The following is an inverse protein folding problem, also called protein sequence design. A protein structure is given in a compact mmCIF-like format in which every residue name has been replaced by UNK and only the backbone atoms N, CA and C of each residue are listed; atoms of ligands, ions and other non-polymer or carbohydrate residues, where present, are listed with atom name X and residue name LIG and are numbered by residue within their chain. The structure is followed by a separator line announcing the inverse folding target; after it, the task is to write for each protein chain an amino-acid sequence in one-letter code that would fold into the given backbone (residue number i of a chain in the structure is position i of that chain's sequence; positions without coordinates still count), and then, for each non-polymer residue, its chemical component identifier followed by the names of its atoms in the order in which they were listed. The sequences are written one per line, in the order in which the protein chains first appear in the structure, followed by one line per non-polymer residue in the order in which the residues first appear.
data_IF_123615924462
#
_entry.id   IF_123615924462
#
_cell.length_a   1.000
_cell.length_b   1.000
_cell.length_c   1.000
_cell.angle_alpha   90.00
_cell.angle_beta   90.00
_cell.angle_gamma   90.00
#
_symmetry.space_group_name_H-M   'P 1'
#
loop_
_entity.id
_entity.type
_entity.pdbx_description
1 polymer ?
#
# COMPACT_ATOMS: atom_id res chain seq x y z
N UNK A 1 6.84 9.15 24.38
CA UNK A 1 8.30 9.18 23.74
C UNK A 1 8.91 7.86 23.76
N UNK A 2 8.31 7.33 22.77
CA UNK A 2 8.60 6.14 22.82
C UNK A 2 9.01 5.19 21.45
N UNK A 3 10.01 4.53 21.13
CA UNK A 3 9.72 4.32 19.42
C UNK A 3 10.69 5.02 18.70
N UNK A 4 11.92 4.85 18.84
CA UNK A 4 12.88 5.65 17.86
C UNK A 4 12.96 5.53 16.47
N UNK A 5 11.71 5.72 15.74
CA UNK A 5 11.34 5.60 13.94
C UNK A 5 12.60 6.55 13.53
N UNK A 6 13.97 6.22 13.08
CA UNK A 6 14.84 6.98 12.25
C UNK A 6 13.97 7.45 10.78
N UNK A 7 12.82 6.99 10.48
CA UNK A 7 12.33 7.37 9.42
C UNK A 7 10.89 7.79 9.72
N UNK A 8 10.16 8.61 8.31
CA UNK A 8 9.27 9.29 8.76
C UNK A 8 8.59 9.11 7.52
N UNK A 9 7.65 8.43 7.72
CA UNK A 9 6.77 7.49 6.57
C UNK A 9 5.01 8.35 5.85
N UNK A 10 5.84 9.14 4.91
CA UNK A 10 3.92 9.30 4.64
C UNK A 10 3.22 8.78 3.46
N UNK A 11 2.43 8.15 3.37
CA UNK A 11 1.93 7.53 2.23
C UNK A 11 0.46 8.92 1.64
N UNK A 12 0.82 8.65 0.38
CA UNK A 12 -0.39 9.65 -0.02
C UNK A 12 -0.99 9.30 -0.93
N UNK A 13 -2.12 8.98 -2.10
CA UNK A 13 -2.77 8.25 -2.81
C UNK A 13 -2.39 9.71 -4.24
N UNK A 14 -2.03 9.25 -5.22
CA UNK A 14 -2.20 9.98 -6.23
C UNK A 14 -3.64 10.38 -6.62
N UNK A 15 -4.08 11.58 -6.90
CA UNK A 15 -5.59 11.83 -7.44
C UNK A 15 -5.41 12.01 -9.09
N UNK A 16 -4.78 12.00 -9.21
CA UNK A 16 -4.46 11.21 -11.00
C UNK A 16 -4.27 9.49 -11.13
N UNK A 17 -3.60 9.16 -10.84
CA UNK A 17 -3.66 7.50 -10.58
C UNK A 17 -4.40 6.94 -9.45
N UNK A 18 -5.41 6.46 -9.52
CA UNK A 18 -6.18 5.55 -8.26
C UNK A 18 -5.38 4.47 -7.83
N UNK A 19 -4.07 3.66 -8.91
CA UNK A 19 -3.39 2.77 -8.96
C UNK A 19 -2.13 2.84 -8.09
N UNK A 20 -1.74 4.38 -7.81
CA UNK A 20 -0.40 4.43 -7.20
C UNK A 20 -0.45 4.62 -5.81
N UNK A 21 0.66 5.21 -5.08
CA UNK A 21 0.88 5.65 -4.15
C UNK A 21 2.40 6.04 -3.64
N UNK A 22 2.86 6.79 -3.13
CA UNK A 22 4.04 7.62 -2.70
C UNK A 22 4.31 7.60 -1.54
N UNK A 23 5.38 6.85 -1.09
CA UNK A 23 6.08 6.46 0.12
C UNK A 23 6.90 7.19 0.40
N UNK A 24 7.05 8.54 1.42
CA UNK A 24 7.93 9.38 1.84
C UNK A 24 9.21 8.73 2.53
N UNK A 25 10.48 8.72 2.29
CA UNK A 25 11.14 8.26 3.25
C UNK A 25 12.46 9.48 4.08
N UNK A 26 12.39 9.68 5.29
CA UNK A 26 12.88 10.90 5.63
C UNK A 26 14.20 10.41 6.77
N UNK A 27 15.51 10.41 6.12
CA UNK A 27 16.48 9.67 7.00
C UNK A 27 17.02 11.07 8.41
N UNK A 28 16.19 10.90 8.80
CA UNK A 28 16.82 11.78 10.69
C UNK A 28 18.03 11.23 11.10
N UNK A 29 19.02 10.92 10.62
CA UNK A 29 19.95 10.14 11.57
C UNK A 29 21.46 10.96 10.81
N UNK A 30 22.67 11.10 11.45
CA UNK A 30 23.72 11.45 11.20
C UNK A 30 24.20 10.72 9.66
N UNK A 31 24.03 9.79 9.81
CA UNK A 31 24.66 8.70 8.42
C UNK A 31 24.16 8.42 7.56
N UNK A 32 24.42 8.43 6.59
CA UNK A 32 24.55 7.74 4.71
C UNK A 32 22.85 6.72 5.35
N UNK A 33 21.51 6.27 4.91
CA UNK A 33 21.38 5.11 4.92
C UNK A 33 20.97 4.30 3.75
N UNK A 34 21.42 3.50 2.88
CA UNK A 34 20.90 2.68 1.95
C UNK A 34 19.54 2.07 2.70
N UNK A 35 18.66 1.85 1.85
CA UNK A 35 17.63 1.17 1.70
C UNK A 35 17.11 0.00 0.38
N UNK A 36 16.42 -1.07 1.36
CA UNK A 36 15.72 -1.80 -0.07
C UNK A 36 14.66 -2.04 0.35
N UNK A 37 14.06 -1.90 -1.18
CA UNK A 37 12.27 -2.41 -1.41
C UNK A 37 12.05 -3.59 -1.28
N UNK A 38 11.40 -4.80 -0.67
CA UNK A 38 10.86 -6.15 -0.81
C UNK A 38 9.39 -5.88 -1.39
N UNK A 39 8.74 -6.91 -1.72
CA UNK A 39 7.35 -7.22 -1.61
C UNK A 39 7.19 -8.97 -1.70
N UNK A 40 6.24 -8.86 -1.32
CA UNK A 40 5.29 -10.43 -1.58
C UNK A 40 4.80 -10.62 -3.01
N UNK A 41 4.47 -9.08 -3.78
CA UNK A 41 4.11 -9.30 -4.84
C UNK A 41 4.68 -8.67 -5.93
N UNK A 42 5.95 -9.33 -6.51
CA UNK A 42 6.82 -8.07 -7.70
C UNK A 42 6.15 -8.39 -8.83
N UNK A 43 5.04 -9.38 -9.17
CA UNK A 43 5.04 -9.12 -10.34
C UNK A 43 3.46 -8.56 -10.33
N UNK A 44 2.72 -7.44 -9.78
CA UNK A 44 1.78 -6.44 -9.35
C UNK A 44 1.80 -5.40 -9.11
N UNK A 45 3.33 -5.16 -8.43
CA UNK A 45 3.99 -3.59 -8.54
C UNK A 45 4.86 -3.40 -9.25
N UNK A 46 5.35 -2.19 -9.41
CA UNK A 46 6.20 -1.78 -10.13
C UNK A 46 6.62 -0.76 -8.94
N UNK A 47 7.41 -0.62 -7.94
CA UNK A 47 8.19 0.68 -7.36
C UNK A 47 9.45 1.12 -8.07
N UNK A 48 9.51 2.12 -7.70
CA UNK A 48 10.29 3.10 -7.89
C UNK A 48 10.78 4.61 -6.90
N UNK A 49 11.91 4.44 -6.53
CA UNK A 49 13.24 3.69 -6.72
C UNK A 49 13.08 2.22 -5.84
N UNK A 50 13.62 1.22 -6.22
CA UNK A 50 13.60 0.16 -5.07
C UNK A 50 14.73 -0.03 -4.26
N UNK A 51 15.96 0.67 -4.45
CA UNK A 51 17.34 1.14 -3.75
C UNK A 51 17.78 2.06 -3.88
N UNK A 52 18.19 2.87 -2.80
CA UNK A 52 19.25 4.56 -2.89
C UNK A 52 19.92 4.10 -1.43
N UNK A 53 20.73 5.28 -1.83
CA UNK A 53 21.05 6.18 -0.51
C UNK A 53 20.67 7.35 -0.35
N UNK A 54 19.93 7.86 0.95
CA UNK A 54 19.25 8.90 1.46
C UNK A 54 20.73 9.37 2.68
N UNK A 55 21.06 10.47 2.32
CA UNK A 55 21.62 11.24 2.77
C UNK A 55 21.05 11.78 4.09
N UNK A 56 22.37 12.15 5.89
CA UNK A 56 21.78 13.23 6.65
C UNK A 56 20.45 14.47 6.30
N UNK A 57 19.54 13.93 6.92
CA UNK A 57 18.57 15.02 7.18
C UNK A 57 17.71 15.20 5.84
N UNK A 58 17.93 14.68 4.63
CA UNK A 58 17.27 14.26 3.45
C UNK A 58 15.90 13.11 3.07
N UNK A 59 15.74 13.78 2.57
CA UNK A 59 13.99 12.62 1.72
C UNK A 59 14.38 12.11 0.72
N UNK A 60 13.59 10.81 0.52
CA UNK A 60 13.38 9.95 -1.10
C UNK A 60 12.12 9.24 -0.85
N UNK A 61 11.52 10.18 -2.40
CA UNK A 61 9.83 9.25 -2.48
C UNK A 61 10.06 8.12 -3.52
N UNK A 62 9.46 7.10 -2.56
CA UNK A 62 9.18 5.56 -3.30
C UNK A 62 7.92 5.80 -3.93
N UNK A 63 7.77 5.70 -5.26
CA UNK A 63 6.25 5.42 -5.68
C UNK A 63 6.02 4.05 -6.01
N UNK A 64 5.21 3.38 -5.31
CA UNK A 64 4.31 2.36 -6.01
C UNK A 64 2.94 1.98 -7.11
N UNK A 65 3.42 1.53 -7.76
CA UNK A 65 2.24 1.55 -9.06
C UNK A 65 1.88 0.47 -8.64
N UNK A 66 0.55 -0.03 -8.62
CA UNK A 66 -0.41 -1.41 -8.83
C UNK A 66 -0.51 -1.53 -10.36
N UNK A 67 0.07 -2.55 -10.91
CA UNK A 67 -0.01 -2.82 -12.52
C UNK A 67 -1.12 -4.24 -12.64
N UNK A 68 -1.57 -4.72 -11.74
CA UNK A 68 -2.84 -5.21 -11.75
C UNK A 68 -4.18 -4.61 -12.66
N UNK A 69 -4.79 -5.73 -13.15
CA UNK A 69 -5.86 -4.98 -13.80
C UNK A 69 -7.28 -5.14 -12.76
N UNK A 70 -7.70 -3.92 -12.82
CA UNK A 70 -9.25 -3.36 -11.71
C UNK A 70 -9.97 -4.35 -11.44
N UNK A 71 -10.47 -5.82 -12.04
CA UNK A 71 -10.65 -6.83 -12.03
C UNK A 71 -10.20 -7.83 -10.59
N UNK A 72 -8.70 -7.66 -10.18
CA UNK A 72 -8.12 -8.51 -9.44
C UNK A 72 -8.22 -7.63 -8.15
N UNK A 73 -8.69 -6.34 -8.36
CA UNK A 73 -8.67 -5.49 -7.07
C UNK A 73 -10.23 -5.49 -6.51
N UNK A 74 -10.92 -6.48 -7.10
CA UNK A 74 -12.83 -6.70 -6.86
C UNK A 74 -12.49 -7.62 -5.82
N UNK A 75 -11.94 -8.72 -5.73
CA UNK A 75 -11.93 -9.88 -4.94
C UNK A 75 -11.17 -9.21 -3.33
N UNK A 76 -11.15 -8.34 -2.76
CA UNK A 76 -11.18 -7.95 -1.93
C UNK A 76 -9.85 -8.47 -0.73
N UNK A 77 -9.53 -9.73 -1.74
CA UNK A 77 -7.84 -9.84 -0.81
C UNK A 77 -6.78 -9.18 -1.01
N UNK A 78 -6.72 -8.43 -1.04
CA UNK A 78 -5.44 -7.38 -0.89
C UNK A 78 -4.81 -7.86 0.47
N UNK A 79 -3.49 -9.05 0.27
CA UNK A 79 -2.65 -9.71 1.27
C UNK A 79 -1.45 -9.04 1.34
N UNK A 80 -1.09 -8.35 -0.10
CA UNK A 80 0.16 -8.38 -0.42
C UNK A 80 0.70 -6.77 0.37
N UNK A 81 2.22 -7.32 1.03
CA UNK A 81 3.39 -6.80 1.92
C UNK A 81 4.19 -5.95 0.87
N UNK A 82 4.90 -4.84 1.64
CA UNK A 82 6.06 -4.08 1.38
C UNK A 82 7.14 -4.02 2.80
N UNK A 83 8.29 -4.61 2.15
CA UNK A 83 9.00 -4.71 3.54
C UNK A 83 10.40 -3.54 2.76
N UNK A 84 10.12 -2.47 3.73
CA UNK A 84 11.57 -1.57 3.91
C UNK A 84 12.89 -2.04 4.77
N UNK A 85 14.22 -2.41 4.26
CA UNK A 85 15.16 -2.53 5.26
C UNK A 85 16.23 -1.82 4.61
N UNK A 86 16.40 -1.33 5.83
CA UNK A 86 17.58 -0.07 6.21
C UNK A 86 18.50 -0.51 6.79
N UNK A 87 20.18 0.00 5.87
CA UNK A 87 21.14 -0.06 6.52
C UNK A 87 22.41 0.94 6.67
N UNK A 88 23.02 0.76 7.44
CA UNK A 88 24.07 2.32 7.62
C UNK A 88 25.05 1.92 6.08
N UNK A 89 25.29 3.16 5.15
CA UNK A 89 25.82 3.50 4.69
C UNK A 89 27.54 4.22 4.64
N UNK A 90 28.10 3.34 4.26
CA UNK A 90 30.26 4.13 4.38
C UNK A 90 29.45 5.62 3.76
N UNK A 91 30.91 6.52 4.10
CA UNK A 91 30.83 7.89 3.48
C UNK A 91 31.22 7.59 1.91
N UNK A 92 30.67 8.52 1.54
CA UNK A 92 30.79 8.45 -0.39
C UNK A 92 30.28 7.16 -1.12
N UNK A 93 29.54 6.25 -0.30
CA UNK A 93 28.93 4.99 -1.20
C UNK A 93 27.86 5.66 -1.75
N UNK A 94 27.70 4.73 -3.36
CA UNK A 94 26.90 4.61 -4.60
C UNK A 94 26.25 4.10 -4.75
N UNK A 95 24.86 4.32 -6.00
CA UNK A 95 24.17 2.81 -5.76
C UNK A 95 24.79 1.93 -6.44
N UNK A 96 25.90 1.92 -6.81
CA UNK A 96 27.20 0.34 -7.26
C UNK A 96 27.12 0.35 -6.00
N UNK A 97 26.96 0.56 -4.97
CA UNK A 97 27.95 -0.18 -3.52
C UNK A 97 26.96 -0.74 -2.63
N UNK A 98 25.35 -0.59 -3.06
CA UNK A 98 24.12 -0.91 -2.34
C UNK A 98 23.82 -2.76 -3.09
N UNK A 99 25.08 -3.74 -2.41
CA UNK A 99 24.66 -4.92 -2.74
C UNK A 99 23.56 -5.76 -1.91
N UNK A 100 22.94 -6.90 -2.76
CA UNK A 100 22.01 -8.00 -1.71
C UNK A 100 22.57 -7.99 -0.48
N UNK A 101 23.71 -8.65 -0.51
CA UNK A 101 24.19 -9.33 0.38
C UNK A 101 24.10 -8.02 1.63
N UNK A 102 24.02 -7.43 1.98
CA UNK A 102 24.20 -6.08 2.70
C UNK A 102 22.79 -5.86 3.52
N UNK A 103 21.79 -6.30 2.86
CA UNK A 103 20.60 -6.52 3.70
C UNK A 103 20.31 -8.11 4.28
N UNK A 104 21.34 -8.75 4.13
CA UNK A 104 21.06 -10.25 4.84
C UNK A 104 21.07 -10.36 6.39
N UNK A 105 20.27 -10.84 7.14
CA UNK A 105 20.39 -11.59 8.77
C UNK A 105 21.77 -11.65 9.06
N UNK A 106 23.17 -12.13 8.14
CA UNK A 106 23.76 -12.88 8.75
C UNK A 106 24.72 -11.63 8.83
N UNK A 107 24.67 -10.81 7.64
CA UNK A 107 25.50 -9.36 7.23
C UNK A 107 25.22 -8.53 9.06
N UNK A 108 24.10 -8.36 9.65
CA UNK A 108 23.72 -7.64 11.05
C UNK A 108 24.02 -6.08 10.48
N UNK A 109 24.23 -5.90 9.26
CA UNK A 109 24.03 -4.66 8.98
C UNK A 109 22.31 -3.43 8.88
N UNK A 110 21.67 -4.49 8.32
CA UNK A 110 20.27 -3.92 8.72
C UNK A 110 19.75 -3.60 10.02
N UNK A 111 19.77 -2.38 10.12
CA UNK A 111 19.43 -1.85 12.04
C UNK A 111 18.15 -1.54 11.96
N UNK A 112 17.48 -1.62 10.85
CA UNK A 112 15.79 -1.11 10.63
C UNK A 112 14.92 -1.97 9.41
N UNK A 113 14.08 -2.43 10.06
CA UNK A 113 13.28 -3.29 8.95
C UNK A 113 11.42 -2.67 9.07
N UNK A 114 10.80 -2.15 8.03
CA UNK A 114 9.85 -1.20 8.26
C UNK A 114 8.67 -2.56 7.25
N UNK A 115 7.42 -3.33 7.84
CA UNK A 115 6.46 -3.90 6.97
C UNK A 115 5.58 -2.90 7.17
N UNK A 116 4.78 -3.06 5.89
CA UNK A 116 3.59 -2.11 5.52
C UNK A 116 2.35 -3.25 4.39
N UNK A 117 1.69 -2.93 5.23
CA UNK A 117 0.45 -3.90 4.39
C UNK A 117 -0.63 -3.45 3.17
N UNK A 118 -0.74 -3.74 2.10
CA UNK A 118 -1.45 -2.63 1.29
C UNK A 118 -2.89 -2.99 0.98
N UNK A 119 -3.94 -1.96 1.13
CA UNK A 119 -5.40 -1.88 1.61
C UNK A 119 -5.69 -1.16 0.30
N UNK A 120 -6.55 -2.07 -0.44
CA UNK A 120 -7.44 -1.57 -1.22
C UNK A 120 -8.68 -1.11 -0.50
N UNK A 121 -8.69 0.33 -1.18
CA UNK A 121 -10.25 0.75 -0.32
C UNK A 121 -11.34 0.70 -1.86
N UNK A 122 -12.26 0.34 -1.65
CA UNK A 122 -12.96 0.75 -3.32
C UNK A 122 -13.80 2.34 -3.16
N UNK A 123 -13.88 2.93 -4.31
CA UNK A 123 -14.41 4.35 -4.59
C UNK A 123 -15.73 3.90 -4.42
N UNK A 124 -16.22 3.95 -3.38
CA UNK A 124 -17.39 3.67 -2.98
C UNK A 124 -17.69 5.17 -3.21
N UNK A 125 -18.89 5.94 -4.10
CA UNK A 125 -19.60 7.15 -4.05
C UNK A 125 -20.27 7.33 -2.69
N UNK A 126 -20.15 8.41 -1.77
CA UNK A 126 -21.06 8.55 -0.59
C UNK A 126 -22.23 8.34 -1.05
N UNK A 127 -23.34 7.56 -0.28
CA UNK A 127 -24.21 6.77 -0.41
C UNK A 127 -25.11 7.92 -0.36
N UNK A 128 -26.02 7.97 -1.70
CA UNK A 128 -27.44 9.17 -1.72
C UNK A 128 -28.33 9.55 -0.64
N UNK A 129 -27.67 10.01 0.75
CA UNK A 129 -28.39 9.86 1.88
C UNK A 129 -29.94 10.21 1.33
N UNK A 130 -30.87 8.89 1.65
CA UNK A 130 -31.96 9.45 1.50
C UNK A 130 -32.73 10.94 1.65
N UNK A 131 -33.40 11.63 0.91
CA UNK A 131 -34.09 12.83 1.25
C UNK A 131 -35.23 12.74 1.39
N UNK A 132 -36.11 11.56 1.44
CA UNK A 132 -37.13 11.09 1.94
C UNK A 132 -37.04 9.70 2.70
N UNK A 133 -37.76 9.96 3.86
CA UNK A 133 -38.16 8.47 4.50
C UNK A 133 -39.04 7.87 3.92
N UNK A 134 -39.72 7.80 3.45
CA UNK A 134 -40.84 7.34 2.70
C UNK A 134 -40.45 5.93 1.37
N UNK A 135 -40.08 5.76 0.91
CA UNK A 135 -39.29 5.16 -0.50
C UNK A 135 -38.50 3.92 0.03
N UNK A 136 -37.86 4.17 1.18
CA UNK A 136 -37.49 2.80 1.87
C UNK A 136 -38.52 1.32 1.79
N UNK A 137 -39.52 1.81 2.64
CA UNK A 137 -40.48 0.60 2.73
C UNK A 137 -41.19 0.22 1.45
N UNK A 138 -41.20 0.82 0.72
CA UNK A 138 -41.51 0.20 -1.09
C UNK A 138 -41.09 -1.11 -1.37
N UNK A 139 -39.46 -0.94 -1.24
CA UNK A 139 -38.25 -1.90 -1.38
C UNK A 139 -38.50 -3.61 -1.27
N UNK A 140 -39.18 -3.39 0.15
CA UNK A 140 -39.43 -4.80 0.62
C UNK A 140 -40.57 -5.51 0.50
N UNK A 141 -40.96 -5.43 -0.12
CA UNK A 141 -42.85 -6.13 -0.71
C UNK A 141 -42.55 -6.93 -2.01
N UNK A 142 -41.94 -6.74 -2.56
CA UNK A 142 -41.80 -7.61 -4.07
C UNK A 142 -41.68 -8.66 -4.23
N UNK A 143 -41.01 -9.27 -3.11
CA UNK A 143 -41.12 -10.97 -3.26
C UNK A 143 -41.83 -11.90 -2.12
N UNK A 144 -42.81 -11.99 -2.62
CA UNK A 144 -43.85 -13.14 -2.46
C UNK A 144 -45.45 -12.67 -3.12
N UNK A 145 -45.39 -13.91 -4.38
CA UNK A 145 -46.85 -13.99 -4.85
C UNK A 145 -46.23 -15.68 -5.42
N UNK A 146 -46.81 -16.81 -4.58
CA UNK A 146 -47.14 -17.65 -4.59
C UNK A 146 -48.27 -17.87 -5.36
N UNK A 147 -48.23 -18.19 -6.60
CA UNK A 147 -49.58 -18.52 -7.37
C UNK A 147 -49.93 -20.66 -7.37
N UNK A 148 -50.45 -20.55 -6.46
CA UNK A 148 -51.45 -21.93 -6.51
C UNK A 148 -52.79 -21.97 -6.90
N UNK A 149 -52.67 -23.05 -8.17
CA UNK A 149 -53.72 -23.52 -8.64
C UNK A 149 -55.02 -23.48 -8.33
N UNK A 150 -55.69 -22.87 -10.23
CA UNK A 150 -57.15 -22.85 -9.55
C UNK A 150 -57.74 -24.02 -10.84
N UNK A 151 -57.93 -25.29 -10.08
CA UNK A 151 -59.24 -26.01 -10.82
C UNK A 151 -60.64 -25.76 -10.73
N UNK A 152 -61.25 -25.47 -11.86
CA UNK A 152 -63.09 -25.41 -11.62
C UNK A 152 -63.52 -25.84 -13.14
N UNK A 153 -65.08 -25.80 -13.26
CA UNK A 153 -66.23 -26.90 -13.18
C UNK A 153 -66.20 -27.39 -14.54
#
# INVERSE_FOLDING_TARGET
MEGGGLFLFYLHNSEKDELSCVMQLSNITSHNVAYKVKTTAPRKYCVRPKREIILPGSTCDVTVLMQASKQIISDYNCKDKFLIQCVVAEHGATFEDITDDMFTEESRRVFEEFEFNVVCVPNTPPSPVPENPEEAALSTLSSTSENIGSKNP
#
